data_IF_136588998871
#
_entry.id   IF_136588998871
#
_cell.length_a   1.000
_cell.length_b   1.000
_cell.length_c   1.000
_cell.angle_alpha   90.00
_cell.angle_beta   90.00
_cell.angle_gamma   90.00
#
_symmetry.space_group_name_H-M   'P 1'
#
loop_
_entity.id
_entity.type
_entity.pdbx_description
1 polymer ?
#
# COMPACT_ATOMS: atom_id res chain seq x y z
N UNK A 1 12.95 21.84 16.94
CA UNK A 1 13.47 21.92 15.77
C UNK A 1 14.06 23.43 15.18
N UNK A 2 12.90 24.42 15.11
CA UNK A 2 13.20 25.56 14.40
C UNK A 2 13.81 26.98 15.65
N UNK A 3 13.53 26.20 16.49
CA UNK A 3 14.30 27.02 17.59
C UNK A 3 15.75 26.48 18.10
N UNK A 4 15.58 25.52 17.79
CA UNK A 4 16.73 25.10 18.46
C UNK A 4 18.14 25.38 17.29
N UNK A 5 17.81 25.48 16.66
CA UNK A 5 18.52 25.79 15.09
C UNK A 5 19.50 24.77 14.36
N UNK A 6 18.56 24.13 13.70
CA UNK A 6 18.64 23.03 12.89
C UNK A 6 19.26 23.83 11.31
N UNK A 7 20.41 22.80 10.42
CA UNK A 7 21.14 23.09 9.46
C UNK A 7 20.58 22.35 8.10
N UNK A 8 19.74 21.30 8.36
CA UNK A 8 19.09 19.84 7.46
C UNK A 8 17.97 19.45 8.23
N UNK A 9 16.47 19.47 7.46
CA UNK A 9 15.56 18.39 7.70
C UNK A 9 15.30 17.02 6.85
N UNK A 10 15.69 15.93 7.74
CA UNK A 10 15.46 15.09 6.79
C UNK A 10 14.17 14.32 7.40
N UNK A 11 13.11 14.22 6.62
CA UNK A 11 11.43 13.62 6.81
C UNK A 11 10.43 12.49 6.00
N UNK A 12 10.50 12.11 6.91
CA UNK A 12 9.59 10.29 6.43
C UNK A 12 7.84 11.10 6.45
N UNK A 13 7.64 11.57 5.96
CA UNK A 13 5.74 12.09 6.30
C UNK A 13 4.76 10.78 6.81
N UNK A 14 4.35 10.71 8.11
CA UNK A 14 3.25 9.61 8.01
C UNK A 14 2.16 9.84 6.94
N UNK A 15 1.56 11.28 6.90
CA UNK A 15 0.61 11.24 6.24
C UNK A 15 1.14 13.10 5.51
N UNK A 16 1.03 12.88 3.76
CA UNK A 16 1.17 14.40 3.09
C UNK A 16 0.31 15.42 3.74
N UNK A 17 -1.15 15.30 3.68
CA UNK A 17 -0.84 16.83 4.10
C UNK A 17 -1.03 17.53 5.54
N UNK A 18 -0.76 16.86 6.65
CA UNK A 18 -1.08 17.65 7.76
C UNK A 18 0.86 18.64 7.85
N UNK A 19 1.68 17.38 7.51
CA UNK A 19 3.14 17.74 7.46
C UNK A 19 3.56 18.88 6.62
N UNK A 20 2.73 19.22 5.38
CA UNK A 20 3.36 19.92 4.47
C UNK A 20 3.55 21.14 5.03
N UNK A 21 2.69 22.40 5.51
CA UNK A 21 3.22 23.64 5.96
C UNK A 21 3.79 23.56 6.90
N UNK A 22 4.22 22.63 7.48
CA UNK A 22 5.44 22.45 8.68
C UNK A 22 6.80 22.68 7.53
N UNK A 23 6.92 21.35 6.42
CA UNK A 23 8.04 21.58 6.01
C UNK A 23 8.13 22.64 4.90
N UNK A 24 7.29 23.36 4.38
CA UNK A 24 7.24 24.56 3.72
C UNK A 24 7.86 25.36 4.53
N UNK A 25 7.52 26.01 5.62
CA UNK A 25 7.79 26.65 6.80
C UNK A 25 9.61 26.31 7.24
N UNK A 26 9.62 25.30 7.36
CA UNK A 26 11.51 24.74 7.36
C UNK A 26 12.02 25.42 6.23
N UNK A 27 11.59 24.51 4.78
CA UNK A 27 12.20 25.27 3.65
C UNK A 27 12.49 27.05 3.37
N UNK A 28 11.31 27.39 3.48
CA UNK A 28 11.29 29.28 3.55
C UNK A 28 12.19 29.74 4.13
N UNK A 29 12.60 28.88 5.08
CA UNK A 29 13.62 29.58 6.21
C UNK A 29 15.23 29.23 6.13
N UNK A 30 15.66 28.83 4.74
CA UNK A 30 16.63 28.54 3.90
C UNK A 30 17.56 26.93 4.81
N UNK A 31 16.44 26.90 4.83
CA UNK A 31 17.10 25.24 5.35
C UNK A 31 16.74 24.31 4.65
N UNK A 32 17.75 23.24 4.38
CA UNK A 32 17.07 22.11 3.12
C UNK A 32 16.53 21.38 4.22
N UNK A 33 15.92 20.76 2.86
CA UNK A 33 14.86 19.91 3.42
C UNK A 33 14.89 18.40 2.44
N UNK A 34 15.24 17.21 2.81
CA UNK A 34 15.28 15.61 2.07
C UNK A 34 14.07 15.05 2.34
N UNK A 35 12.47 15.09 1.68
CA UNK A 35 11.93 14.37 1.98
C UNK A 35 12.09 12.49 1.84
N UNK A 36 11.89 11.73 2.43
CA UNK A 36 11.57 10.27 2.13
C UNK A 36 10.63 9.61 2.10
N UNK A 37 11.06 8.60 1.26
CA UNK A 37 9.56 7.21 1.59
C UNK A 37 8.37 7.87 1.23
N UNK A 38 7.78 8.59 1.46
CA UNK A 38 6.47 9.43 1.30
C UNK A 38 6.46 10.88 0.92
N UNK A 39 5.66 11.23 -0.47
CA UNK A 39 6.01 12.40 -0.50
C UNK A 39 4.52 13.15 0.41
N UNK A 40 5.25 14.82 -0.13
CA UNK A 40 4.48 15.48 0.43
C UNK A 40 3.55 16.91 -0.48
N UNK A 41 2.49 17.51 -0.18
CA UNK A 41 1.50 18.17 -1.10
C UNK A 41 2.29 19.14 -1.59
N UNK A 42 4.17 19.57 -1.57
CA UNK A 42 4.41 20.57 -2.21
C UNK A 42 5.77 20.25 -2.94
N UNK A 43 6.02 21.22 -3.52
CA UNK A 43 7.72 20.60 -4.06
C UNK A 43 8.81 21.80 -3.18
N UNK A 44 8.62 22.53 -1.91
CA UNK A 44 9.54 22.93 -1.85
C UNK A 44 10.10 22.23 -0.42
N UNK A 45 11.06 21.10 -1.45
CA UNK A 45 11.80 20.82 -0.54
C UNK A 45 13.35 20.38 -1.33
N UNK A 46 14.57 20.01 -0.69
CA UNK A 46 15.68 20.29 -2.16
C UNK A 46 15.67 18.54 -2.33
N UNK A 47 15.34 17.65 -1.83
CA UNK A 47 15.49 16.32 -2.48
C UNK A 47 14.05 15.71 -2.02
N UNK A 48 13.77 14.49 -3.03
CA UNK A 48 12.90 13.42 -2.68
C UNK A 48 13.57 12.19 -2.70
N UNK A 49 13.12 11.34 -2.07
CA UNK A 49 13.97 9.71 -2.34
C UNK A 49 13.48 9.15 -1.96
N UNK A 50 12.59 8.44 -2.67
CA UNK A 50 11.54 7.24 -2.44
C UNK A 50 11.55 6.25 -3.55
N UNK A 51 10.47 5.76 -3.67
CA UNK A 51 9.87 4.50 -4.77
C UNK A 51 8.74 5.07 -5.64
N UNK A 52 8.81 5.05 -6.91
CA UNK A 52 7.58 5.42 -7.81
C UNK A 52 6.51 4.47 -7.67
N UNK A 53 5.51 4.91 -6.06
CA UNK A 53 4.34 4.16 -5.76
C UNK A 53 3.31 4.36 -6.74
N UNK A 54 2.96 5.09 -7.81
CA UNK A 54 1.87 4.73 -8.58
C UNK A 54 2.12 3.68 -9.54
N UNK A 55 4.04 3.94 -9.95
CA UNK A 55 4.24 3.13 -11.08
C UNK A 55 4.31 1.66 -10.66
N UNK A 56 4.29 1.60 -8.86
CA UNK A 56 4.37 0.12 -8.21
C UNK A 56 2.75 -0.51 -8.22
N UNK A 57 1.85 0.71 -8.50
CA UNK A 57 0.52 0.33 -8.42
C UNK A 57 0.10 0.11 -10.00
N UNK A 58 0.35 0.27 -10.98
CA UNK A 58 0.22 -0.44 -12.32
C UNK A 58 0.86 -1.72 -11.90
N UNK A 59 1.85 -1.95 -12.09
CA UNK A 59 2.57 -3.52 -12.27
C UNK A 59 2.02 -4.67 -11.41
N UNK A 60 1.35 -4.01 -10.50
CA UNK A 60 0.57 -4.52 -9.52
C UNK A 60 -0.90 -5.05 -10.31
N UNK A 61 -1.30 -3.26 -10.99
CA UNK A 61 -2.53 -4.11 -11.89
C UNK A 61 -2.55 -4.72 -13.22
N UNK A 62 -1.76 -4.71 -13.25
CA UNK A 62 -0.80 -5.89 -14.74
C UNK A 62 -1.03 -7.03 -14.52
N UNK A 63 0.40 -7.05 -13.25
CA UNK A 63 -0.03 -8.74 -12.21
C UNK A 63 -1.59 -9.44 -12.13
N UNK A 64 -2.09 -8.86 -11.59
CA UNK A 64 -3.29 -9.15 -11.34
C UNK A 64 -4.63 -9.31 -12.51
N UNK A 65 -4.55 -8.19 -13.38
CA UNK A 65 -5.12 -8.62 -14.46
C UNK A 65 -4.63 -10.20 -15.21
N UNK A 66 -3.72 -10.35 -15.56
CA UNK A 66 -2.95 -11.49 -15.43
C UNK A 66 -3.22 -12.22 -14.85
N UNK A 67 -3.21 -12.71 -13.85
CA UNK A 67 -3.68 -13.65 -12.82
C UNK A 67 -5.07 -13.75 -13.18
N UNK A 68 -6.13 -12.61 -13.02
CA UNK A 68 -7.66 -13.06 -13.70
C UNK A 68 -7.79 -13.39 -14.75
N UNK A 69 -7.01 -13.45 -15.50
CA UNK A 69 -6.92 -13.45 -17.14
C UNK A 69 -8.43 -12.75 -17.31
N UNK A 70 -8.50 -11.18 -17.18
CA UNK A 70 -8.88 -10.01 -17.38
C UNK A 70 -10.53 -10.14 -16.70
N UNK A 71 -10.69 -10.67 -15.58
CA UNK A 71 -12.46 -10.99 -15.56
C UNK A 71 -11.69 -11.38 -13.94
N UNK A 72 -12.72 -10.48 -13.14
CA UNK A 72 -12.61 -11.53 -11.86
C UNK A 72 -13.48 -10.13 -10.55
N UNK A 73 -13.08 -10.58 -9.60
CA UNK A 73 -13.48 -9.88 -8.49
C UNK A 73 -12.23 -9.33 -7.12
N UNK A 74 -11.73 -8.37 -7.14
CA UNK A 74 -10.22 -7.76 -6.13
C UNK A 74 -10.97 -7.45 -4.76
N UNK A 75 -10.15 -7.63 -3.74
CA UNK A 75 -10.44 -6.77 -2.09
C UNK A 75 -9.13 -6.06 -2.31
N UNK A 76 -9.22 -4.91 -2.35
CA UNK A 76 -7.99 -4.19 -1.62
C UNK A 76 -7.93 -4.30 -0.90
N UNK A 77 -6.36 -4.36 -0.23
CA UNK A 77 -6.21 -3.70 1.76
C UNK A 77 -5.09 -2.77 1.71
N UNK A 78 -5.83 -1.41 1.23
CA UNK A 78 -4.92 -0.29 1.17
C UNK A 78 -3.88 0.38 2.72
N UNK A 79 -2.68 0.79 2.08
CA UNK A 79 -2.38 1.60 3.60
C UNK A 79 -3.09 2.69 4.43
N UNK A 80 -2.06 3.24 5.02
CA UNK A 80 -2.77 4.62 5.62
C UNK A 80 -3.40 5.64 4.36
N UNK A 81 -4.74 5.98 4.73
CA UNK A 81 -5.64 6.46 3.99
C UNK A 81 -4.71 7.99 3.61
N UNK A 82 -3.96 8.51 3.87
CA UNK A 82 -3.75 9.78 4.26
C UNK A 82 -2.20 9.89 3.62
N UNK A 83 -1.32 8.56 3.25
CA UNK A 83 -0.07 8.65 3.27
C UNK A 83 -0.21 8.36 1.74
N UNK A 84 1.04 9.05 0.62
CA UNK A 84 0.99 9.57 -0.45
C UNK A 84 1.61 7.80 -1.06
N UNK A 85 2.01 6.81 -0.51
CA UNK A 85 1.91 5.93 -1.29
C UNK A 85 0.81 5.33 -1.57
N UNK A 86 -0.17 4.95 -0.50
CA UNK A 86 -1.37 4.43 -0.31
C UNK A 86 -2.43 5.26 -1.33
N UNK A 87 -2.09 6.42 -2.00
CA UNK A 87 -2.90 7.29 -2.70
C UNK A 87 -2.20 6.66 -3.79
N UNK A 88 -1.11 6.57 -3.97
CA UNK A 88 -0.57 6.16 -5.45
C UNK A 88 -0.64 5.04 -6.04
N UNK A 89 -0.29 3.99 -4.98
CA UNK A 89 -0.28 2.43 -5.55
C UNK A 89 -2.02 2.43 -5.66
N UNK A 90 -3.42 2.99 -5.20
CA UNK A 90 -4.00 2.78 -5.29
C UNK A 90 -4.66 3.38 -6.91
N UNK A 91 -4.11 4.54 -7.17
CA UNK A 91 -4.48 5.51 -8.06
C UNK A 91 -3.82 5.11 -9.62
N UNK A 92 -2.56 4.16 -9.64
CA UNK A 92 -1.74 3.45 -10.02
C UNK A 92 -2.30 2.51 -10.47
N UNK A 93 -3.35 1.66 -9.60
CA UNK A 93 -3.85 0.01 -9.51
C UNK A 93 -4.73 0.48 -10.31
N UNK A 94 -5.76 1.00 -10.84
CA UNK A 94 -7.32 1.76 -10.85
C UNK A 94 -6.82 2.28 -12.47
N UNK A 95 -5.63 2.94 -12.78
CA UNK A 95 -5.21 3.43 -13.94
C UNK A 95 -5.13 1.92 -14.71
N UNK A 96 -5.40 0.70 -14.50
CA UNK A 96 -4.68 -0.65 -15.19
C UNK A 96 -6.03 -1.07 -15.49
N UNK A 97 -6.63 -1.28 -14.50
CA UNK A 97 -7.77 -1.80 -14.94
C UNK A 97 -8.93 -1.23 -15.25
N UNK A 98 -8.63 -0.14 -15.43
CA UNK A 98 -9.38 0.76 -16.91
C UNK A 98 -9.65 0.22 -18.32
N UNK A 99 -8.98 -0.64 -18.63
CA UNK A 99 -8.59 -1.68 -19.65
C UNK A 99 -8.93 -2.97 -19.19
N UNK A 100 -9.64 -3.22 -18.32
CA UNK A 100 -10.22 -4.33 -17.99
C UNK A 100 -11.61 -4.48 -17.57
N UNK A 101 -12.67 -3.83 -17.97
CA UNK A 101 -14.43 -4.05 -17.42
C UNK A 101 -14.41 -5.30 -16.57
N UNK A 102 -13.79 -6.16 -16.84
CA UNK A 102 -14.08 -7.60 -16.13
C UNK A 102 -13.71 -7.88 -15.15
N UNK A 103 -13.09 -6.43 -14.48
CA UNK A 103 -12.16 -6.30 -13.27
C UNK A 103 -12.91 -5.63 -12.37
N UNK A 104 -13.40 -5.96 -10.90
CA UNK A 104 -13.79 -4.79 -10.43
C UNK A 104 -13.70 -5.09 -8.88
N UNK A 105 -13.03 -3.85 -8.24
CA UNK A 105 -13.15 -4.22 -7.05
C UNK A 105 -14.24 -4.04 -5.91
N UNK A 106 -14.38 -4.97 -5.71
CA UNK A 106 -15.94 -5.19 -5.08
C UNK A 106 -15.65 -4.45 -3.40
N UNK A 107 -14.17 -4.48 -3.06
CA UNK A 107 -14.68 -3.85 -1.63
C UNK A 107 -12.60 -3.47 -1.55
N UNK A 108 -12.84 -2.39 -0.91
CA UNK A 108 -11.68 -1.49 -0.30
C UNK A 108 -11.43 -0.93 1.10
N UNK A 109 -10.91 -1.30 1.34
CA UNK A 109 -10.41 -1.26 2.76
C UNK A 109 -9.27 -0.72 3.61
N UNK A 110 -9.12 0.01 4.44
CA UNK A 110 -7.63 0.73 5.05
C UNK A 110 -6.96 -0.35 6.59
N UNK A 111 -6.18 -0.97 5.94
CA UNK A 111 -5.24 -1.92 6.95
C UNK A 111 -3.96 -1.20 7.79
N UNK A 112 -3.86 0.42 7.19
CA UNK A 112 -2.69 1.01 7.77
C UNK A 112 -1.55 0.96 7.99
N UNK A 113 -0.87 0.03 6.99
CA UNK A 113 0.78 -0.47 7.11
C UNK A 113 0.55 -1.31 8.45
N UNK A 114 -0.59 -1.82 9.14
CA UNK A 114 -0.22 -2.50 10.21
C UNK A 114 -1.19 -3.84 10.14
N UNK A 115 -0.03 -4.43 10.82
CA UNK A 115 -0.31 -6.32 10.68
C UNK A 115 -2.16 -6.51 11.77
N UNK A 116 -2.10 -5.95 13.07
CA UNK A 116 -2.76 -6.27 13.43
C UNK A 116 -4.44 -5.64 13.09
N UNK A 117 -4.42 -4.67 12.19
CA UNK A 117 -5.53 -3.90 11.49
C UNK A 117 -6.22 -4.38 10.16
N UNK A 118 -4.64 -4.89 10.06
CA UNK A 118 -5.07 -5.59 8.62
C UNK A 118 -6.05 -7.23 8.71
N UNK A 119 -5.45 -7.41 10.04
CA UNK A 119 -5.90 -9.18 11.03
C UNK A 119 -7.37 -9.16 11.62
N UNK A 120 -7.66 -7.86 12.14
CA UNK A 120 -9.39 -7.26 12.11
C UNK A 120 -9.60 -7.36 11.17
N UNK A 121 -9.50 -6.25 9.96
CA UNK A 121 -10.16 -6.14 8.79
C UNK A 121 -10.80 -7.49 7.97
N UNK A 122 -9.40 -8.63 7.88
CA UNK A 122 -9.76 -9.69 6.94
C UNK A 122 -10.88 -10.50 7.71
N UNK A 123 -10.80 -10.64 9.52
CA UNK A 123 -11.34 -11.75 10.37
C UNK A 123 -12.83 -10.84 10.02
N UNK A 124 -13.10 -9.68 10.03
CA UNK A 124 -14.82 -8.75 9.44
C UNK A 124 -15.28 -9.26 7.94
N UNK A 125 -14.31 -9.60 7.00
CA UNK A 125 -14.46 -9.60 6.17
C UNK A 125 -14.98 -11.27 5.44
N UNK A 126 -14.02 -11.94 6.09
CA UNK A 126 -14.78 -13.74 6.09
C UNK A 126 -15.38 -14.03 6.40
N UNK A 127 -16.41 -13.10 7.28
CA UNK A 127 -17.68 -13.18 8.15
C UNK A 127 -18.84 -12.89 6.91
N UNK A 128 -18.29 -12.29 6.21
CA UNK A 128 -19.39 -11.47 5.11
C UNK A 128 -19.86 -12.57 4.46
N UNK A 129 -20.68 -12.16 3.17
CA UNK A 129 -21.17 -13.32 2.00
C UNK A 129 -20.19 -12.41 0.48
N UNK A 130 -18.87 -11.86 0.58
CA UNK A 130 -18.67 -11.43 -0.05
C UNK A 130 -17.72 -12.35 -0.62
N UNK A 131 -17.45 -12.20 -1.66
CA UNK A 131 -16.30 -12.68 -2.35
C UNK A 131 -15.51 -12.46 -3.35
N UNK A 132 -14.23 -12.86 -3.40
CA UNK A 132 -13.50 -12.54 -4.02
C UNK A 132 -12.40 -13.16 -4.55
N UNK A 133 -11.55 -13.02 -5.89
CA UNK A 133 -10.96 -13.50 -6.94
C UNK A 133 -9.10 -13.84 -6.10
N UNK A 134 -8.78 -12.12 -5.79
CA UNK A 134 -7.52 -11.65 -5.92
C UNK A 134 -7.93 -10.71 -4.20
N UNK A 135 -6.58 -10.88 -3.76
CA UNK A 135 -6.63 -10.01 -2.90
C UNK A 135 -5.21 -8.25 -3.06
N UNK A 136 -4.67 -7.93 -3.14
CA UNK A 136 -4.52 -6.66 -3.48
C UNK A 136 -3.89 -6.07 -2.17
N UNK A 137 -3.04 -6.16 -1.14
CA UNK A 137 -2.83 -5.62 -0.13
C UNK A 137 -1.39 -4.56 -0.51
N UNK A 138 -1.63 -3.83 -0.01
CA UNK A 138 -0.54 -2.19 -0.40
C UNK A 138 1.08 -2.65 0.17
N UNK A 139 0.61 -3.95 0.95
CA UNK A 139 2.59 -4.10 1.53
C UNK A 139 1.85 -5.87 2.30
N UNK A 140 3.42 -6.25 2.19
CA UNK A 140 3.87 -7.67 2.20
C UNK A 140 2.90 -7.58 4.05
N UNK A 141 3.10 -6.86 4.78
CA UNK A 141 2.87 -7.06 6.35
C UNK A 141 1.28 -7.71 6.40
N UNK A 142 0.34 -6.53 5.48
CA UNK A 142 -0.73 -6.72 5.73
C UNK A 142 -1.30 -7.92 4.52
N UNK A 143 -0.61 -8.04 3.30
CA UNK A 143 -0.67 -9.62 2.60
C UNK A 143 -0.46 -10.63 3.18
N UNK A 144 0.51 -11.01 4.33
CA UNK A 144 0.92 -12.00 5.19
C UNK A 144 0.10 -12.51 5.62
N UNK A 145 -0.70 -11.42 6.82
CA UNK A 145 -1.94 -11.50 7.42
C UNK A 145 -3.45 -11.73 7.04
N UNK A 146 -3.76 -11.41 5.61
CA UNK A 146 -4.77 -11.68 4.93
C UNK A 146 -4.27 -13.17 4.49
N UNK A 147 -3.07 -13.48 4.12
CA UNK A 147 -3.26 -14.69 4.05
C UNK A 147 -3.41 -16.12 5.37
N UNK A 148 -2.72 -15.51 6.17
CA UNK A 148 -3.34 -16.30 8.29
C UNK A 148 -4.56 -16.80 8.23
N UNK A 149 -4.80 -14.88 7.81
CA UNK A 149 -6.31 -15.26 8.40
C UNK A 149 -7.41 -16.29 7.71
N UNK A 150 -7.23 -16.17 6.41
CA UNK A 150 -7.77 -17.39 4.87
C UNK A 150 -7.81 -18.40 5.72
N UNK A 151 -6.48 -18.91 6.02
CA UNK A 151 -6.31 -20.44 6.26
C UNK A 151 -6.53 -21.01 7.74
N UNK A 152 -6.54 -19.92 8.83
CA UNK A 152 -7.25 -20.06 10.19
C UNK A 152 -8.81 -19.88 10.07
N UNK A 153 -9.17 -19.86 9.02
CA UNK A 153 -10.98 -19.64 8.87
C UNK A 153 -11.32 -20.87 8.04
N UNK A 154 -12.14 -21.22 8.53
CA UNK A 154 -13.61 -22.50 7.53
C UNK A 154 -13.92 -21.50 6.38
N UNK A 155 -13.39 -20.67 6.02
CA UNK A 155 -13.26 -19.86 4.39
C UNK A 155 -13.21 -21.01 3.30
N UNK A 156 -14.36 -21.05 2.54
CA UNK A 156 -13.83 -21.75 0.91
C UNK A 156 -13.54 -21.06 0.06
N UNK A 157 -12.86 -19.59 0.23
CA UNK A 157 -12.41 -18.64 -0.21
C UNK A 157 -10.78 -19.25 -0.71
N UNK A 158 -10.13 -19.30 -1.79
CA UNK A 158 -8.70 -19.51 -2.11
C UNK A 158 -8.41 -18.90 -3.10
N UNK A 159 -7.88 -17.17 -2.80
CA UNK A 159 -7.73 -15.92 -3.53
C UNK A 159 -6.40 -15.78 -3.65
N UNK A 160 -6.24 -15.87 -5.17
CA UNK A 160 -4.72 -14.98 -5.20
C UNK A 160 -4.75 -13.90 -4.04
N UNK A 161 -2.52 -13.92 -3.77
CA UNK A 161 -2.81 -12.75 -2.61
C UNK A 161 -1.59 -11.90 -3.36
N UNK A 162 -1.39 -10.29 -3.50
CA UNK A 162 -0.71 -9.99 -3.75
C UNK A 162 0.09 -8.40 -2.72
N UNK A 163 1.00 -8.70 -2.50
CA UNK A 163 1.97 -7.76 -1.75
C UNK A 163 2.43 -7.16 -2.34
N UNK A 164 3.37 -5.86 -1.90
CA UNK A 164 4.18 -5.37 -2.27
C UNK A 164 5.40 -5.08 -0.43
N UNK A 165 6.70 -4.67 -1.73
CA UNK A 165 7.64 -4.61 -0.47
C UNK A 165 8.89 -5.67 -0.91
N UNK A 166 8.53 -6.95 -1.01
CA UNK A 166 9.71 -8.35 -1.15
C UNK A 166 10.72 -8.35 0.38
N UNK A 167 9.85 -8.32 1.52
CA UNK A 167 10.48 -8.28 2.95
C UNK A 167 11.02 -9.52 2.47
N UNK A 168 12.32 -9.11 2.90
CA UNK A 168 13.55 -10.75 3.01
C UNK A 168 13.30 -11.52 4.13
N UNK A 169 13.80 -12.79 4.64
CA UNK A 169 13.27 -13.36 5.70
C UNK A 169 12.46 -14.86 5.50
N UNK A 170 12.47 -15.67 6.58
CA UNK A 170 11.57 -16.82 6.50
C UNK A 170 10.17 -16.39 6.74
N UNK A 171 9.74 -15.10 7.42
CA UNK A 171 8.34 -14.74 7.59
C UNK A 171 7.87 -13.45 6.06
N UNK A 172 8.95 -13.25 5.23
CA UNK A 172 8.90 -11.75 4.67
C UNK A 172 8.12 -12.24 3.04
N UNK A 173 7.73 -11.88 3.19
CA UNK A 173 7.05 -11.50 1.49
C UNK A 173 7.89 -12.60 0.43
N UNK A 174 8.72 -12.34 -0.08
CA UNK A 174 9.67 -13.03 -0.73
C UNK A 174 9.68 -14.95 -0.60
N UNK A 175 10.24 -14.94 0.71
CA UNK A 175 9.71 -16.70 1.05
C UNK A 175 8.24 -16.79 0.90
N UNK A 176 6.92 -16.01 0.77
CA UNK A 176 5.77 -16.69 0.86
C UNK A 176 5.72 -16.91 -0.83
N UNK A 177 5.97 -15.99 -1.41
CA UNK A 177 6.05 -15.98 -2.80
C UNK A 177 6.60 -17.26 -3.50
N UNK A 178 7.87 -17.86 -3.17
CA UNK A 178 8.76 -18.84 -3.27
C UNK A 178 8.19 -20.27 -3.00
N UNK A 179 7.34 -20.19 -1.84
CA UNK A 179 6.51 -21.22 -1.47
C UNK A 179 5.08 -21.30 -1.96
N UNK A 180 4.58 -20.32 -2.42
CA UNK A 180 2.91 -19.89 -3.42
C UNK A 180 2.34 -19.85 -2.45
N UNK A 181 2.36 -18.99 -1.46
CA UNK A 181 1.33 -18.32 -0.49
C UNK A 181 1.21 -16.98 -1.14
N UNK A 182 1.86 -16.34 -1.77
CA UNK A 182 1.75 -14.94 -2.23
C UNK A 182 1.72 -15.54 -4.03
#
# INVERSE_FOLDING_TARGET
>A
FLKEGIDLLIVSPNESEPITPVVEKVFNRGIPVIVIDRTINTDRYTAYIGGNNYEIGMEAGRYAAALLKGKGEILELKGLSGSSPAIARHAGFLKILEGYPGIRIVRSVAGDWNWNIARQVMTNLINTPLTYDLIFAHNDVMALEAYKVLRESVSPLDPFILGVDGLPGDEGGIQFVLDGRL
#
